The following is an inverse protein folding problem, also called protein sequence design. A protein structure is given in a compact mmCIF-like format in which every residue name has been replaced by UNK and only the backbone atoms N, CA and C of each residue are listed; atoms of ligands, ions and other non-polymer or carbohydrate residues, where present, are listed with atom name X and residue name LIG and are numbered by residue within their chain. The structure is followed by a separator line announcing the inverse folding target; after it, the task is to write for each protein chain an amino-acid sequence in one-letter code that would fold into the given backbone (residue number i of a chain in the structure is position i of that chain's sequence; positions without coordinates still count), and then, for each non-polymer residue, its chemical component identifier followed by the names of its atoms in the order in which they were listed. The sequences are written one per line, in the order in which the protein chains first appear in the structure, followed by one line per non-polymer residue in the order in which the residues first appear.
data_IF_334231758442
#
_entry.id   IF_334231758442
#
_cell.length_a   1.000
_cell.length_b   1.000
_cell.length_c   1.000
_cell.angle_alpha   90.00
_cell.angle_beta   90.00
_cell.angle_gamma   90.00
#
_symmetry.space_group_name_H-M   'P 1'
#
loop_
_entity.id
_entity.type
_entity.pdbx_description
1 polymer ?
#
# COMPACT_ATOMS: atom_id res chain seq x y z
N UNK A 1 -22.22 2.42 0.79
CA UNK A 1 -21.45 1.49 -0.02
C UNK A 1 -22.81 0.45 -0.79
N UNK A 2 -22.31 0.33 -2.43
CA UNK A 2 -23.46 -0.54 -3.03
C UNK A 2 -22.73 -1.81 -3.40
N UNK A 3 -23.62 -2.55 -3.66
CA UNK A 3 -23.87 -3.98 -3.78
C UNK A 3 -23.03 -4.28 -5.41
N UNK A 4 -22.97 -3.19 -6.27
CA UNK A 4 -21.91 -3.05 -6.84
C UNK A 4 -20.23 -2.70 -6.86
N UNK A 5 -20.06 -1.89 -5.84
CA UNK A 5 -18.82 -1.32 -5.01
C UNK A 5 -18.05 -2.70 -3.91
N UNK A 6 -19.40 -3.49 -3.73
CA UNK A 6 -18.67 -4.79 -2.86
C UNK A 6 -18.39 -5.46 -3.89
N UNK A 7 -18.95 -6.42 -5.03
CA UNK A 7 -18.84 -6.98 -6.30
C UNK A 7 -17.61 -6.26 -6.77
N UNK A 8 -17.08 -4.94 -7.34
CA UNK A 8 -16.08 -4.68 -7.66
C UNK A 8 -14.56 -4.60 -6.72
N UNK A 9 -14.66 -4.46 -5.14
CA UNK A 9 -13.75 -4.53 -4.51
C UNK A 9 -13.32 -6.20 -4.19
N UNK A 10 -14.38 -7.19 -5.03
CA UNK A 10 -13.92 -8.52 -4.49
C UNK A 10 -13.41 -8.97 -5.95
N UNK A 11 -13.66 -8.18 -6.65
CA UNK A 11 -12.71 -8.92 -8.12
C UNK A 11 -11.69 -9.13 -8.47
N UNK A 12 -11.05 -9.93 -9.30
CA UNK A 12 -9.87 -10.31 -9.69
C UNK A 12 -9.05 -9.11 -10.45
N UNK A 13 -8.10 -8.31 -10.22
CA UNK A 13 -7.56 -7.66 -10.84
C UNK A 13 -5.86 -8.04 -11.14
N UNK A 14 -6.01 -8.74 -12.79
CA UNK A 14 -4.43 -8.39 -13.20
C UNK A 14 -3.49 -7.41 -12.94
N UNK A 15 -2.12 -8.08 -12.55
CA UNK A 15 -1.59 -6.73 -12.80
C UNK A 15 -1.03 -6.73 -14.09
N UNK A 16 -1.56 -5.25 -15.09
CA UNK A 16 -0.93 -5.20 -16.32
C UNK A 16 0.69 -4.47 -15.83
N UNK A 17 1.60 -4.37 -16.99
CA UNK A 17 3.01 -4.25 -16.63
C UNK A 17 3.30 -2.68 -16.05
N UNK A 18 2.13 -1.99 -16.66
CA UNK A 18 2.15 -0.34 -16.29
C UNK A 18 1.27 -0.47 -14.39
N UNK A 19 1.16 -1.36 -14.44
CA UNK A 19 0.41 -1.36 -12.48
C UNK A 19 1.54 -2.03 -11.57
N UNK A 20 2.49 -3.11 -12.53
CA UNK A 20 3.56 -3.37 -11.95
C UNK A 20 4.40 -2.14 -11.48
N UNK A 21 4.82 -1.14 -12.44
CA UNK A 21 5.64 -0.15 -11.95
C UNK A 21 4.98 0.51 -11.04
N UNK A 22 3.89 0.80 -10.49
CA UNK A 22 2.92 1.55 -9.79
C UNK A 22 2.96 0.91 -8.56
N UNK A 23 2.76 -0.47 -8.64
CA UNK A 23 2.82 -0.82 -7.26
C UNK A 23 4.39 -0.93 -6.85
N UNK A 24 4.99 -1.03 -7.45
CA UNK A 24 6.71 -1.33 -7.38
C UNK A 24 7.19 -0.07 -6.56
N UNK A 25 6.68 1.08 -7.31
CA UNK A 25 6.87 1.95 -6.95
C UNK A 25 6.55 2.97 -5.40
N UNK A 26 5.15 2.17 -5.51
CA UNK A 26 4.74 2.49 -3.83
C UNK A 26 5.64 1.55 -2.56
N UNK A 27 6.04 0.62 -3.21
CA UNK A 27 6.22 -0.12 -1.89
C UNK A 27 7.72 -0.07 -2.02
N UNK A 28 8.71 0.69 -3.30
CA UNK A 28 10.06 0.98 -2.75
C UNK A 28 9.76 2.34 -1.85
N UNK A 29 9.00 3.50 -2.03
CA UNK A 29 9.20 4.41 -1.27
C UNK A 29 8.67 4.33 0.43
N UNK A 30 7.75 3.31 0.31
CA UNK A 30 7.15 3.10 1.93
C UNK A 30 8.49 2.37 2.66
N UNK A 31 9.22 1.57 1.68
CA UNK A 31 10.32 0.69 2.74
C UNK A 31 11.44 1.65 2.52
N UNK A 32 12.05 2.60 1.73
CA UNK A 32 12.55 3.86 2.12
C UNK A 32 12.23 4.37 3.34
N UNK A 33 11.19 4.81 3.47
CA UNK A 33 10.44 5.41 4.83
C UNK A 33 10.62 4.86 5.73
N UNK A 34 10.38 3.58 5.90
CA UNK A 34 10.96 2.93 6.83
C UNK A 34 12.60 2.49 7.13
N UNK A 35 12.96 1.85 6.81
CA UNK A 35 14.30 2.27 6.51
C UNK A 35 15.03 3.60 7.70
N UNK A 36 14.22 4.65 7.10
CA UNK A 36 14.50 6.20 8.12
C UNK A 36 14.31 6.27 9.13
N UNK A 37 12.50 5.54 9.08
CA UNK A 37 12.36 5.40 10.93
C UNK A 37 12.94 4.32 11.59
N UNK A 38 13.41 3.31 10.60
CA UNK A 38 13.91 2.38 12.03
C UNK A 38 15.55 2.88 12.34
N UNK A 39 16.37 3.99 11.84
CA UNK A 39 17.19 4.46 12.29
C UNK A 39 16.79 5.57 12.80
N UNK A 40 16.09 6.31 13.00
CA UNK A 40 16.24 7.84 13.66
C UNK A 40 15.23 7.50 15.04
N UNK A 41 13.66 6.54 15.30
CA UNK A 41 13.75 6.21 15.98
C UNK A 41 13.93 5.43 17.25
N UNK A 42 14.09 5.60 18.48
CA UNK A 42 14.77 4.72 19.31
C UNK A 42 13.72 3.89 19.09
N UNK A 43 13.95 2.30 19.64
CA UNK A 43 13.12 0.95 20.08
C UNK A 43 11.57 1.53 21.11
N UNK A 44 11.09 1.43 20.61
CA UNK A 44 9.67 1.63 21.37
C UNK A 44 8.41 1.29 20.74
N UNK A 45 7.24 1.45 21.75
CA UNK A 45 5.98 1.10 20.94
C UNK A 45 5.19 1.96 19.56
N UNK A 46 5.77 3.63 19.84
CA UNK A 46 5.60 4.16 19.11
C UNK A 46 6.58 4.34 17.37
N UNK A 47 7.62 3.47 17.42
CA UNK A 47 7.88 3.21 16.76
C UNK A 47 7.51 1.62 15.83
N UNK A 48 7.57 1.50 16.75
CA UNK A 48 6.21 -0.36 15.75
C UNK A 48 5.11 0.01 15.64
N UNK A 49 4.53 1.32 15.38
CA UNK A 49 3.02 1.44 15.44
C UNK A 49 3.61 2.67 14.64
N UNK A 50 4.42 3.40 14.07
CA UNK A 50 4.70 3.72 12.72
C UNK A 50 4.96 3.25 11.65
N UNK A 51 5.51 2.35 12.03
CA UNK A 51 6.31 1.00 10.81
C UNK A 51 4.90 0.21 10.25
N UNK A 52 3.93 0.14 11.91
CA UNK A 52 2.71 -0.82 10.92
C UNK A 52 1.41 0.30 10.08
N UNK A 53 1.84 1.57 10.55
CA UNK A 53 0.88 1.89 9.97
C UNK A 53 1.33 2.63 8.36
N UNK A 54 2.34 2.81 8.15
CA UNK A 54 3.42 2.44 6.99
C UNK A 54 3.15 1.71 5.94
N UNK A 55 2.85 0.41 6.60
CA UNK A 55 2.52 -1.21 5.82
C UNK A 55 1.09 -0.77 5.42
N UNK A 56 0.24 -0.33 6.41
CA UNK A 56 -1.26 0.16 6.19
C UNK A 56 -1.43 1.12 4.92
N UNK A 57 -0.65 1.70 5.02
CA UNK A 57 -0.65 3.12 3.98
C UNK A 57 -0.51 2.40 2.67
N UNK A 58 0.92 1.35 2.36
CA UNK A 58 1.35 0.61 1.06
C UNK A 58 0.06 -0.14 1.07
N UNK A 59 -0.47 -0.90 1.55
CA UNK A 59 -1.20 -2.22 1.61
C UNK A 59 -2.46 -1.44 0.58
N UNK A 60 -3.57 -0.32 1.32
CA UNK A 60 -4.45 0.28 0.81
C UNK A 60 -3.91 1.82 -0.58
N UNK A 61 -2.69 1.75 -0.74
CA UNK A 61 -2.23 2.72 -1.94
C UNK A 61 -2.33 1.19 -3.36
N UNK A 62 -1.67 -0.33 -2.86
CA UNK A 62 -1.86 -0.93 -3.42
C UNK A 62 -3.01 -1.94 -4.04
N UNK A 63 -3.81 -1.74 -3.09
CA UNK A 63 -5.27 -2.09 -3.07
C UNK A 63 -5.91 -0.77 -4.43
N UNK A 64 -5.84 0.65 -3.59
CA UNK A 64 -5.98 1.57 -4.94
C UNK A 64 -5.77 1.40 -6.68
N UNK A 65 -4.55 1.02 -6.43
CA UNK A 65 -3.75 0.84 -8.15
C UNK A 65 -4.82 -0.56 -8.63
N UNK A 66 -4.49 -1.34 -7.70
CA UNK A 66 -5.36 -2.50 -8.23
C UNK A 66 -7.08 -2.47 -8.47
N UNK A 67 -7.76 -1.38 -7.67
CA UNK A 67 -9.19 -1.55 -7.88
C UNK A 67 -9.62 -0.51 -8.75
N UNK A 68 -8.85 0.35 -9.23
CA UNK A 68 -9.07 2.11 -10.01
C UNK A 68 -8.56 2.18 -11.27
N UNK A 69 -8.17 0.90 -11.55
CA UNK A 69 -7.43 0.83 -13.36
C UNK A 69 -8.05 0.45 -15.01
N UNK A 70 -9.60 0.88 -14.13
CA UNK A 70 -10.87 0.80 -15.24
C UNK A 70 -11.53 2.67 -15.75
N UNK A 71 -10.11 3.43 -15.01
CA UNK A 71 -11.60 4.94 -15.69
C UNK A 71 -10.53 5.37 -16.82
#
# INVERSE_FOLDING_TARGET
MSAADITHRFTFHIATADKHEQHESVRDACKTLALLLDEHLPESREKALAITHLETVMFWSNASVARQAER
#
